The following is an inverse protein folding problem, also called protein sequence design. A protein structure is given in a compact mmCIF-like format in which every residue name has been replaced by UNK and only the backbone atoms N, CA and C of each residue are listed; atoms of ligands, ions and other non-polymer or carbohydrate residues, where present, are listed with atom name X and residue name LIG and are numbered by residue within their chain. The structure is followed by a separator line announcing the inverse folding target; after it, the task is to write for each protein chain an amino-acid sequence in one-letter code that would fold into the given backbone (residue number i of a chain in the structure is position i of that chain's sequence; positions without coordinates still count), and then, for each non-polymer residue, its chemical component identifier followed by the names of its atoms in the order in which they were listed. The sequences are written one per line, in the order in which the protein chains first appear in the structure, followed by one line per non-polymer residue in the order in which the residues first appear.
data_IF_945528160836
#
_entry.id   IF_945528160836
#
_cell.length_a   1.000
_cell.length_b   1.000
_cell.length_c   1.000
_cell.angle_alpha   90.00
_cell.angle_beta   90.00
_cell.angle_gamma   90.00
#
_symmetry.space_group_name_H-M   'P 1'
#
loop_
_entity.id
_entity.type
_entity.pdbx_description
1 polymer ?
#
# COMPACT_ATOMS: atom_id res chain seq x y z
N UNK A 1 -4.20 -32.62 -9.56
CA UNK A 1 -4.83 -31.37 -8.83
C UNK A 1 -3.30 -30.85 -8.02
N UNK A 2 -2.76 -30.53 -8.31
CA UNK A 2 -1.62 -29.67 -7.25
C UNK A 2 -1.89 -28.48 -7.11
N UNK A 3 -1.94 -28.75 -5.83
CA UNK A 3 -2.17 -27.53 -4.74
C UNK A 3 -0.93 -26.05 -5.57
N UNK A 4 -1.11 -25.41 -5.92
CA UNK A 4 0.04 -24.08 -5.88
C UNK A 4 0.25 -23.68 -4.46
N UNK A 5 1.73 -24.59 -4.12
CA UNK A 5 1.81 -24.05 -2.92
C UNK A 5 1.97 -22.59 -2.76
N UNK A 6 1.65 -21.23 -2.16
CA UNK A 6 2.67 -20.46 -2.18
C UNK A 6 3.54 -20.47 -1.27
N UNK A 7 4.51 -20.09 -2.25
CA UNK A 7 6.32 -20.16 -2.22
C UNK A 7 6.08 -19.29 -1.02
N UNK A 8 6.48 -19.52 0.13
CA UNK A 8 6.79 -18.92 1.46
C UNK A 8 7.78 -17.76 0.78
N UNK A 9 8.24 -16.45 0.20
CA UNK A 9 9.48 -15.70 0.17
C UNK A 9 10.75 -16.40 1.02
N UNK A 10 11.25 -16.46 0.31
CA UNK A 10 12.77 -16.81 1.01
C UNK A 10 13.61 -15.57 0.94
N UNK A 11 14.59 -15.45 2.29
CA UNK A 11 15.68 -15.21 2.09
C UNK A 11 16.42 -14.66 0.94
N UNK A 12 16.77 -15.71 0.18
CA UNK A 12 17.13 -15.35 -0.86
C UNK A 12 16.24 -14.39 -1.83
N UNK A 13 15.31 -14.63 -2.00
CA UNK A 13 14.38 -13.64 -3.24
C UNK A 13 14.37 -12.61 -2.72
N UNK A 14 14.55 -12.47 -1.09
CA UNK A 14 13.68 -11.18 -1.02
C UNK A 14 15.31 -10.11 -1.37
N UNK A 15 16.79 -10.97 -0.80
CA UNK A 15 17.65 -10.12 -0.74
C UNK A 15 18.30 -10.01 -2.84
N UNK A 16 17.69 -10.75 -3.41
CA UNK A 16 17.48 -10.69 -4.96
C UNK A 16 16.50 -9.34 -5.19
N UNK A 17 15.78 -8.60 -4.50
CA UNK A 17 14.81 -7.63 -4.38
C UNK A 17 15.24 -7.15 -4.12
N UNK A 18 16.00 -6.42 -3.03
CA UNK A 18 16.63 -5.71 -2.07
C UNK A 18 17.83 -5.27 -2.74
N UNK A 19 18.95 -6.27 -3.79
CA UNK A 19 19.56 -6.01 -5.35
C UNK A 19 18.74 -5.12 -6.73
N UNK A 20 18.05 -5.37 -6.44
CA UNK A 20 17.33 -4.84 -7.58
C UNK A 20 16.32 -3.63 -7.43
N UNK A 21 16.45 -2.83 -6.22
CA UNK A 21 15.87 -1.51 -5.73
C UNK A 21 17.46 -0.65 -5.79
N UNK A 22 18.23 -1.51 -5.42
CA UNK A 22 19.55 -0.46 -5.47
C UNK A 22 20.95 -1.93 -4.83
N UNK A 23 21.96 -1.60 -5.69
CA UNK A 23 22.76 -2.34 -5.87
C UNK A 23 23.84 -2.35 -4.09
N UNK A 24 23.25 -1.03 -3.93
CA UNK A 24 24.32 -0.83 -2.59
C UNK A 24 23.35 -1.40 -1.23
N UNK A 25 23.55 -1.85 0.02
CA UNK A 25 22.36 -2.55 0.75
C UNK A 25 22.04 -1.39 1.55
N UNK A 26 22.67 -0.28 1.75
CA UNK A 26 22.38 0.90 2.45
C UNK A 26 21.09 1.39 1.49
N UNK A 27 21.34 2.02 0.50
CA UNK A 27 20.56 2.54 -0.46
C UNK A 27 19.29 1.26 -0.96
N UNK A 28 19.71 0.74 -0.55
CA UNK A 28 18.47 -0.55 -0.95
C UNK A 28 17.29 -0.51 0.45
N UNK A 29 17.68 -0.24 1.44
CA UNK A 29 16.90 -0.39 2.52
C UNK A 29 16.17 0.67 2.68
N UNK A 30 17.07 2.18 2.34
CA UNK A 30 16.12 3.30 2.64
C UNK A 30 15.67 3.03 1.26
N UNK A 31 15.38 2.75 -0.08
CA UNK A 31 14.65 2.92 -1.17
C UNK A 31 13.33 1.58 -0.55
N UNK A 32 13.90 0.43 0.19
CA UNK A 32 12.48 -0.14 0.71
C UNK A 32 11.70 0.27 1.20
N UNK A 33 12.06 1.12 2.24
CA UNK A 33 11.66 2.06 3.49
C UNK A 33 10.60 3.00 2.98
N UNK A 34 11.27 3.75 1.92
CA UNK A 34 10.63 4.01 0.81
C UNK A 34 9.15 4.37 0.10
N UNK A 35 9.58 2.91 -0.11
CA UNK A 35 8.62 2.23 -0.96
C UNK A 35 7.56 1.90 -0.40
N UNK A 36 7.69 1.34 0.80
CA UNK A 36 6.77 0.83 1.62
C UNK A 36 5.77 1.85 2.76
N UNK A 37 6.51 2.95 2.86
CA UNK A 37 5.74 4.19 3.34
C UNK A 37 4.83 5.25 2.39
N UNK A 38 5.67 5.10 1.37
CA UNK A 38 4.08 5.55 0.46
C UNK A 38 3.13 4.21 -0.04
N UNK A 39 3.78 3.00 -0.61
CA UNK A 39 2.89 2.16 -0.59
C UNK A 39 1.16 2.30 0.45
N UNK A 40 1.87 1.97 2.17
CA UNK A 40 0.89 2.41 3.06
C UNK A 40 -0.13 3.45 2.94
N UNK A 41 0.84 4.75 2.96
CA UNK A 41 0.11 5.88 2.69
C UNK A 41 -1.30 5.77 1.12
N UNK A 42 -0.69 4.90 0.10
CA UNK A 42 -1.70 4.86 -0.94
C UNK A 42 -3.03 4.40 -0.74
N UNK A 43 -2.18 2.63 0.12
CA UNK A 43 -3.81 1.81 0.64
C UNK A 43 -4.67 2.66 1.44
N UNK A 44 -3.89 3.58 2.98
CA UNK A 44 -4.84 3.96 3.53
C UNK A 44 -5.67 5.33 2.96
N UNK A 45 -5.26 6.17 1.98
CA UNK A 45 -6.10 6.75 1.04
C UNK A 45 -7.41 6.14 0.22
N UNK A 46 -6.93 5.15 -0.18
CA UNK A 46 -7.41 4.60 -1.16
C UNK A 46 -8.94 3.80 0.03
N UNK A 47 -8.89 3.75 1.16
CA UNK A 47 -9.74 3.15 2.21
C UNK A 47 -9.93 1.71 2.84
N UNK A 48 -8.22 1.36 2.41
CA UNK A 48 -8.64 0.26 2.55
C UNK A 48 -8.62 -0.54 4.08
N UNK A 49 -9.26 -2.02 4.51
CA UNK A 49 -9.60 -2.13 5.59
C UNK A 49 -8.15 -2.50 6.03
N UNK A 50 -7.29 -3.42 5.41
CA UNK A 50 -5.58 -3.77 6.18
C UNK A 50 -4.79 -3.26 4.85
N UNK A 51 -4.07 -2.30 4.75
CA UNK A 51 -2.91 -1.48 4.21
C UNK A 51 -1.81 -2.00 4.40
N UNK A 52 -1.26 -2.42 5.03
CA UNK A 52 -0.14 -3.28 5.40
C UNK A 52 0.08 -4.80 4.75
N UNK A 53 -1.06 -5.18 5.10
CA UNK A 53 -2.00 -6.66 4.21
C UNK A 53 -1.70 -6.81 3.01
N UNK A 54 -1.71 -5.51 2.31
CA UNK A 54 -1.94 -4.97 1.00
C UNK A 54 -0.68 -4.75 0.63
N UNK A 55 -0.23 -4.39 1.28
CA UNK A 55 1.75 -3.80 1.04
C UNK A 55 2.39 -5.58 0.91
N UNK A 56 2.33 -6.52 2.15
CA UNK A 56 2.86 -7.69 2.07
C UNK A 56 2.64 -8.40 0.61
N UNK A 57 1.26 -8.52 0.37
CA UNK A 57 0.82 -8.89 -0.68
C UNK A 57 1.17 -8.27 -1.97
N UNK A 58 1.55 -6.96 -1.90
CA UNK A 58 2.18 -6.53 -3.25
C UNK A 58 3.56 -6.70 -3.30
N UNK A 59 4.62 -7.00 -1.90
CA UNK A 59 5.96 -7.57 -2.08
C UNK A 59 6.20 -8.54 -2.78
N UNK A 60 4.80 -9.85 -1.97
CA UNK A 60 5.00 -11.16 -2.53
C UNK A 60 5.42 -11.03 -3.98
N UNK A 61 4.05 -10.41 -4.41
CA UNK A 61 4.16 -10.65 -5.81
C UNK A 61 5.58 -9.59 -6.84
N UNK A 62 5.42 -9.05 -6.20
CA UNK A 62 7.02 -7.94 -6.79
C UNK A 62 8.23 -9.02 -7.32
N UNK A 63 8.46 -9.94 -5.69
CA UNK A 63 9.44 -10.43 -5.46
C UNK A 63 9.25 -11.81 -6.18
N UNK A 64 8.24 -12.21 -6.23
CA UNK A 64 7.86 -13.40 -7.48
C UNK A 64 8.05 -12.62 -8.81
N UNK A 65 8.00 -11.47 -9.31
CA UNK A 65 8.51 -11.02 -10.58
C UNK A 65 10.11 -11.06 -11.06
N UNK A 66 10.36 -10.61 -10.36
CA UNK A 66 12.02 -10.40 -10.15
C UNK A 66 12.72 -11.47 -10.32
N UNK A 67 12.36 -12.59 -8.96
CA UNK A 67 12.82 -14.40 -9.12
C UNK A 67 12.77 -14.88 -10.65
N UNK A 68 11.54 -14.30 -11.25
CA UNK A 68 11.30 -14.39 -12.62
C UNK A 68 12.21 -14.05 -13.55
N UNK A 69 13.06 -13.17 -13.63
CA UNK A 69 14.11 -12.69 -14.17
C UNK A 69 13.35 -11.33 -15.11
N UNK A 70 12.37 -10.89 -14.76
CA UNK A 70 11.96 -9.23 -14.91
C UNK A 70 12.37 -8.10 -14.90
N UNK A 71 13.05 -8.02 -16.12
CA UNK A 71 13.59 -6.78 -16.49
C UNK A 71 12.60 -5.08 -16.00
N UNK A 72 13.32 -4.72 -14.63
CA UNK A 72 11.78 -3.45 -14.49
C UNK A 72 12.63 -2.41 -14.16
N UNK A 73 12.80 -1.05 -15.31
CA UNK A 73 14.17 -0.43 -14.91
C UNK A 73 13.52 0.78 -13.23
N UNK A 74 12.09 0.65 -13.56
CA UNK A 74 12.00 1.74 -12.50
C UNK A 74 11.02 1.27 -11.23
N UNK A 75 12.06 0.58 -9.77
CA UNK A 75 11.71 0.07 -8.90
C UNK A 75 10.41 0.16 -8.31
N UNK A 76 9.90 1.97 -7.91
CA UNK A 76 8.73 2.03 -7.68
C UNK A 76 7.50 2.21 -8.22
N UNK A 77 7.72 2.45 -9.14
CA UNK A 77 6.69 2.61 -10.38
C UNK A 77 5.82 1.04 -10.99
N UNK A 78 7.08 0.01 -10.53
CA UNK A 78 6.62 -1.13 -10.94
C UNK A 78 5.31 -1.57 -9.24
N UNK A 79 6.05 -1.40 -8.24
CA UNK A 79 5.63 -1.39 -7.07
C UNK A 79 4.29 -1.40 -6.93
N UNK A 80 4.30 0.14 -7.36
CA UNK A 80 2.87 1.16 -7.05
C UNK A 80 1.64 0.27 -8.36
N UNK A 81 2.52 -0.11 -9.74
CA UNK A 81 1.36 -0.76 -10.64
C UNK A 81 0.99 -1.94 -10.01
N UNK A 82 1.84 -3.19 -9.43
CA UNK A 82 1.19 -4.15 -8.86
C UNK A 82 0.21 -3.59 -7.75
N UNK A 83 0.61 -2.63 -6.54
CA UNK A 83 -0.15 -2.55 -5.63
C UNK A 83 -1.67 -1.72 -6.13
N UNK A 84 -1.97 -1.18 -7.10
CA UNK A 84 -3.13 -0.67 -7.81
C UNK A 84 -3.76 -1.98 -8.19
N UNK A 85 -3.29 -3.38 -8.92
CA UNK A 85 -3.90 -4.19 -9.22
C UNK A 85 -4.18 -5.12 -7.66
N UNK A 86 -3.59 -5.20 -6.80
CA UNK A 86 -3.93 -5.58 -5.20
C UNK A 86 -5.17 -4.90 -4.96
N UNK A 87 -5.33 -3.54 -4.58
CA UNK A 87 -5.96 -2.92 -4.18
C UNK A 87 -7.55 -3.16 -4.91
N UNK A 88 -7.56 -3.51 -6.36
CA UNK A 88 -8.48 -3.28 -7.25
C UNK A 88 -9.18 -4.95 -7.34
N UNK A 89 -8.60 -5.66 -6.69
CA UNK A 89 -9.19 -7.17 -6.56
C UNK A 89 -9.74 -6.88 -5.18
N UNK A 90 -8.82 -6.64 -4.21
CA UNK A 90 -9.56 -6.72 -2.84
C UNK A 90 -10.84 -5.34 -2.84
N UNK A 91 -11.08 -4.50 -3.86
CA UNK A 91 -11.88 -4.21 -4.07
C UNK A 91 -13.56 -4.81 -4.28
N UNK A 92 -13.33 -5.34 -5.70
CA UNK A 92 -14.20 -6.20 -6.02
C UNK A 92 -14.17 -7.59 -5.17
N UNK A 93 -13.24 -8.30 -4.42
CA UNK A 93 -13.56 -9.36 -3.40
C UNK A 93 -14.31 -8.98 -1.99
N UNK A 94 -14.48 -7.46 -1.81
CA UNK A 94 -14.89 -6.68 -0.90
C UNK A 94 -16.60 -6.39 -1.30
N UNK A 95 -16.78 -6.02 -2.65
CA UNK A 95 -17.82 -6.07 -3.39
C UNK A 95 -18.62 -7.55 -3.49
N UNK A 96 -18.31 -8.19 -3.99
CA UNK A 96 -18.36 -9.65 -3.95
C UNK A 96 -18.77 -10.88 -3.07
N UNK A 97 -17.63 -9.90 -2.13
CA UNK A 97 -18.26 -10.36 -0.42
C UNK A 97 -19.69 -10.33 0.02
N UNK A 98 -20.56 -9.23 -0.63
CA UNK A 98 -21.60 -8.92 -0.38
C UNK A 98 -22.30 -9.58 -1.59
N UNK A 99 -21.79 -10.12 -2.66
CA UNK A 99 -23.07 -11.38 -3.88
C UNK A 99 -22.08 -12.09 -4.33
N UNK A 100 -21.95 -13.94 -3.06
CA UNK A 100 -21.49 -14.94 -3.82
C UNK A 100 -20.20 -15.23 -4.84
N UNK A 101 -19.03 -15.32 -3.74
CA UNK A 101 -17.95 -15.88 -4.92
C UNK A 101 -18.35 -16.68 -6.72
N UNK A 102 -17.20 -15.62 -7.54
CA UNK A 102 -17.03 -16.79 -8.78
C UNK A 102 -15.32 -16.48 -8.59
N UNK A 103 -14.68 -17.65 -8.94
CA UNK A 103 -13.63 -17.82 -9.08
C UNK A 103 -12.44 -16.71 -9.61
N UNK A 104 -11.01 -17.45 -9.95
CA UNK A 104 -9.96 -16.33 -9.71
C UNK A 104 -9.63 -16.57 -11.73
N UNK A 105 -9.65 -15.67 -12.48
CA UNK A 105 -8.56 -15.51 -13.26
C UNK A 105 -7.77 -14.32 -13.39
N UNK A 106 -6.64 -13.90 -13.08
CA UNK A 106 -5.84 -12.97 -12.85
C UNK A 106 -5.59 -12.95 -14.67
N UNK A 107 -6.72 -12.55 -15.47
CA UNK A 107 -6.73 -11.76 -16.84
C UNK A 107 -6.15 -10.64 -16.50
N UNK A 108 -4.80 -10.11 -17.09
CA UNK A 108 -4.48 -8.37 -17.04
C UNK A 108 -5.05 -7.48 -17.75
N UNK A 109 -5.40 -6.71 -16.87
CA UNK A 109 -6.06 -5.61 -17.21
C UNK A 109 -6.16 -3.99 -16.96
N UNK A 110 -5.57 -3.71 -17.79
CA UNK A 110 -4.60 -2.06 -17.76
C UNK A 110 -3.92 -1.65 -17.48
N UNK A 111 -1.92 -2.11 -17.79
CA UNK A 111 -1.03 -1.27 -17.23
C UNK A 111 -2.12 -0.11 -16.76
N UNK A 112 -1.58 0.38 -15.74
CA UNK A 112 -2.04 1.99 -15.30
C UNK A 112 -1.30 2.99 -16.73
N UNK A 113 -1.91 3.79 -16.97
CA UNK A 113 -1.61 5.20 -17.49
C UNK A 113 -0.41 5.42 -16.49
N UNK A 114 0.68 4.93 -16.94
CA UNK A 114 1.80 5.92 -15.72
C UNK A 114 1.88 6.93 -15.29
N UNK A 115 1.62 8.04 -16.07
CA UNK A 115 1.17 9.57 -16.26
C UNK A 115 0.12 9.38 -15.01
N UNK A 116 -0.99 8.83 -14.62
CA UNK A 116 -2.21 9.28 -13.61
C UNK A 116 -1.59 8.17 -12.82
N UNK A 117 -1.33 7.37 -12.55
CA UNK A 117 -0.36 7.21 -10.81
C UNK A 117 0.39 7.80 -10.34
N UNK A 118 1.31 8.54 -10.99
CA UNK A 118 2.60 9.36 -10.88
C UNK A 118 1.82 10.99 -10.09
N UNK A 119 0.91 11.26 -11.15
CA UNK A 119 -0.17 12.51 -10.64
C UNK A 119 -0.79 11.99 -9.29
N UNK A 120 -1.27 10.87 -9.08
CA UNK A 120 -2.26 10.66 -8.14
C UNK A 120 -1.15 10.52 -6.95
N UNK A 121 0.08 9.94 -6.97
CA UNK A 121 1.20 9.83 -6.01
C UNK A 121 1.58 10.75 -5.89
N UNK A 122 2.23 11.87 -6.32
CA UNK A 122 2.49 13.44 -6.15
C UNK A 122 1.54 14.22 -5.19
N UNK A 123 -0.14 13.99 -5.82
CA UNK A 123 -0.62 14.16 -4.81
C UNK A 123 -1.27 14.47 -3.87
N UNK A 124 -1.03 12.48 -3.56
CA UNK A 124 -1.39 12.41 -2.11
C UNK A 124 -0.18 12.43 -1.03
N UNK A 125 1.49 12.61 -1.52
CA UNK A 125 2.59 13.26 -0.96
C UNK A 125 2.57 15.04 -0.53
N UNK A 126 1.82 15.48 -1.22
CA UNK A 126 1.25 16.96 -1.19
C UNK A 126 0.24 16.87 -0.18
N UNK A 127 -0.82 16.33 -0.23
CA UNK A 127 -1.79 16.31 0.50
C UNK A 127 -1.19 15.39 1.75
N UNK A 128 -0.75 14.69 2.25
CA UNK A 128 0.03 13.92 3.32
C UNK A 128 0.75 14.94 4.31
N UNK A 129 1.64 16.25 3.12
CA UNK A 129 1.95 17.30 3.94
C UNK A 129 1.48 18.18 4.49
N UNK A 130 -0.26 18.45 3.84
CA UNK A 130 -0.86 19.36 4.56
C UNK A 130 -1.43 18.87 6.24
N UNK A 131 -1.60 17.54 6.30
CA UNK A 131 -2.47 17.05 7.46
C UNK A 131 -1.21 17.76 8.72
N UNK A 132 -1.70 17.49 9.84
CA UNK A 132 -1.29 17.71 11.22
C UNK A 132 0.30 16.50 11.30
N UNK A 133 0.91 17.09 11.79
CA UNK A 133 2.15 16.18 12.47
C UNK A 133 1.56 14.69 13.28
N UNK A 134 0.56 15.16 14.35
CA UNK A 134 0.11 14.16 15.26
C UNK A 134 -1.24 13.22 14.15
N UNK A 135 -1.66 13.50 12.83
CA UNK A 135 -2.52 13.20 11.74
C UNK A 135 -1.83 11.99 10.96
N UNK A 136 -0.35 12.48 10.69
CA UNK A 136 0.39 11.98 9.74
C UNK A 136 1.14 10.46 10.52
N UNK A 137 1.01 10.91 12.36
CA UNK A 137 1.73 9.70 12.88
C UNK A 137 0.55 9.02 12.88
N UNK A 138 -0.97 9.36 13.01
CA UNK A 138 -1.90 8.20 13.14
C UNK A 138 -1.72 7.71 11.94
N UNK A 139 -1.96 7.86 10.60
CA UNK A 139 -1.77 7.84 9.26
C UNK A 139 -1.06 6.46 9.39
N UNK A 140 0.47 6.63 9.43
CA UNK A 140 1.75 5.84 9.81
C UNK A 140 1.92 4.73 10.40
N UNK A 141 1.27 4.82 11.69
CA UNK A 141 1.43 4.14 12.79
C UNK A 141 -0.15 2.94 13.05
N UNK A 142 -1.28 3.60 12.64
CA UNK A 142 -2.12 3.14 13.22
C UNK A 142 -2.36 1.37 12.54
N UNK A 143 -1.52 1.23 11.18
CA UNK A 143 -1.50 -0.05 10.23
C UNK A 143 -0.53 -1.13 10.48
N UNK A 144 0.78 -0.57 11.23
CA UNK A 144 1.72 -0.88 11.49
C UNK A 144 1.84 -1.60 12.48
N UNK A 145 2.43 -3.27 12.19
CA UNK A 145 2.88 -3.73 13.06
C UNK A 145 1.80 -5.56 12.13
N UNK A 146 2.28 -6.40 12.61
CA UNK A 146 1.56 -8.02 12.47
C UNK A 146 0.50 -8.32 14.26
N UNK A 147 -0.48 -9.07 14.10
CA UNK A 147 -0.90 -10.13 15.39
C UNK A 147 -1.16 -8.90 16.46
N UNK A 148 -0.25 -8.84 17.54
CA UNK A 148 -0.04 -8.54 18.84
C UNK A 148 0.53 -7.30 18.67
N UNK A 149 1.83 -6.89 17.90
CA UNK A 149 1.84 -5.74 17.77
C UNK A 149 1.43 -4.87 17.30
N UNK A 150 0.28 -4.72 16.26
CA UNK A 150 -0.71 -4.18 15.49
C UNK A 150 -1.81 -3.83 16.91
N UNK A 151 -2.19 -4.27 17.79
CA UNK A 151 -2.77 -4.52 19.13
C UNK A 151 -2.37 -3.65 19.98
N UNK A 152 -1.53 -3.72 20.18
CA UNK A 152 -0.34 -2.44 21.51
C UNK A 152 -0.23 -1.49 21.10
N UNK A 153 -0.21 -1.07 19.50
CA UNK A 153 0.53 -0.19 18.52
C UNK A 153 -1.15 0.86 18.62
N UNK A 154 -2.12 0.04 18.15
CA UNK A 154 -3.80 0.60 17.96
C UNK A 154 -3.97 1.26 19.70
N UNK A 155 -3.85 0.39 21.10
CA UNK A 155 -4.42 0.83 22.44
C UNK A 155 -3.22 2.07 22.42
N UNK A 156 -2.01 2.08 22.23
CA UNK A 156 -1.25 3.09 22.87
C UNK A 156 -2.02 4.34 21.78
N UNK A 157 -2.66 4.09 20.47
CA UNK A 157 -2.76 5.41 19.85
C UNK A 157 -4.29 6.12 20.26
N UNK A 158 -5.20 4.89 20.59
CA UNK A 158 -6.62 5.05 21.58
C UNK A 158 -6.23 5.93 22.64
N UNK A 159 -4.93 5.32 23.39
CA UNK A 159 -4.50 6.00 24.53
C UNK A 159 -4.10 7.77 24.68
N UNK A 160 -3.58 7.81 23.33
CA UNK A 160 -3.50 9.63 23.21
C UNK A 160 -4.93 10.13 22.65
N UNK A 161 -5.70 9.52 21.45
CA UNK A 161 -6.84 9.76 21.22
C UNK A 161 -8.45 10.44 22.14
N UNK A 162 -8.15 9.70 23.51
CA UNK A 162 -9.54 9.57 24.08
C UNK A 162 -10.70 8.63 23.84
N UNK A 163 -9.36 7.17 23.18
CA UNK A 163 -10.10 6.16 23.44
C UNK A 163 -9.90 5.50 21.94
N UNK A 164 -10.79 4.02 22.36
CA UNK A 164 -10.74 3.22 20.80
C UNK A 164 -11.53 3.94 19.97
N UNK A 165 -12.97 4.33 20.18
CA UNK A 165 -13.92 5.18 19.46
C UNK A 165 -13.44 6.40 18.81
N UNK A 166 -12.64 7.76 19.53
CA UNK A 166 -11.90 8.63 19.27
C UNK A 166 -10.97 8.41 17.93
N UNK A 167 -10.08 7.39 18.25
CA UNK A 167 -9.62 7.11 17.46
C UNK A 167 -10.11 6.45 15.59
N UNK A 168 -10.69 5.60 16.25
CA UNK A 168 -11.64 5.30 14.99
C UNK A 168 -12.51 6.66 14.05
N UNK A 169 -13.00 7.63 15.00
CA UNK A 169 -13.33 8.61 13.98
C UNK A 169 -12.10 9.74 13.63
N UNK A 170 -11.44 9.64 14.36
CA UNK A 170 -10.18 10.71 14.04
C UNK A 170 -9.21 10.03 12.56
N UNK A 171 -9.24 8.65 12.72
CA UNK A 171 -8.59 7.95 11.56
C UNK A 171 -10.37 7.93 10.02
N UNK A 172 -11.01 8.13 10.34
CA UNK A 172 -12.35 8.12 9.70
C UNK A 172 -12.27 9.37 8.95
N UNK A 173 -11.42 10.96 9.84
CA UNK A 173 -11.98 12.21 8.91
C UNK A 173 -10.65 12.31 8.87
N UNK A 174 -9.64 11.54 8.55
CA UNK A 174 -8.07 11.69 8.04
C UNK A 174 -8.36 11.24 6.66
N UNK A 175 -8.66 10.03 7.04
CA UNK A 175 -9.21 9.06 5.54
C UNK A 175 -9.69 10.34 4.58
N UNK A 176 -10.84 10.95 5.05
CA UNK A 176 -11.93 11.66 4.04
C UNK A 176 -11.11 13.26 3.88
N UNK A 177 -10.68 13.50 4.65
CA UNK A 177 -9.79 14.96 4.11
C UNK A 177 -8.57 14.44 3.18
N UNK A 178 -7.78 13.11 3.54
CA UNK A 178 -6.90 13.20 1.44
C UNK A 178 -7.29 12.43 0.90
N UNK A 179 -8.40 11.87 1.05
CA UNK A 179 -9.65 12.16 -0.15
C UNK A 179 -10.29 13.18 -0.96
N UNK A 180 -10.74 13.83 -0.16
CA UNK A 180 -10.93 15.23 -0.48
C UNK A 180 -9.73 16.26 -1.60
N UNK A 181 -8.44 16.14 -0.55
CA UNK A 181 -7.02 16.79 -1.08
C UNK A 181 -6.74 16.47 -2.72
N UNK A 182 -6.96 14.79 -2.35
CA UNK A 182 -6.38 14.49 -3.41
C UNK A 182 -6.89 14.31 -4.78
N UNK A 183 -8.26 14.48 -4.75
CA UNK A 183 -9.56 14.68 -5.33
C UNK A 183 -9.38 15.87 -6.44
N UNK A 184 -9.36 16.86 -5.35
CA UNK A 184 -8.83 18.70 -5.79
C UNK A 184 -7.74 18.59 -6.58
N UNK A 185 -6.55 18.27 -6.53
CA UNK A 185 -5.29 18.00 -6.42
C UNK A 185 -5.17 17.65 -7.90
N UNK A 186 -5.87 16.48 -8.47
CA UNK A 186 -6.12 15.20 -9.93
C UNK A 186 -6.40 16.28 -10.36
N UNK A 187 -8.17 17.16 -9.81
CA UNK A 187 -8.16 17.94 -10.75
C UNK A 187 -7.58 18.96 -11.42
N UNK A 188 -6.70 19.84 -10.41
CA UNK A 188 -5.76 20.87 -10.82
C UNK A 188 -4.67 20.53 -11.54
N UNK A 189 -4.35 19.78 -11.88
CA UNK A 189 -3.42 18.79 -12.49
C UNK A 189 -3.44 18.40 -13.75
N UNK A 190 -4.59 18.35 -14.20
CA UNK A 190 -5.30 18.08 -15.77
C UNK A 190 -6.12 19.32 -16.53
N UNK A 191 -5.78 20.55 -16.10
CA UNK A 191 -5.85 21.70 -16.83
C UNK A 191 -4.89 22.61 -17.04
#
# INVERSE_FOLDING_TARGET
MVRGVKKALTAEAFGKFLRWLSPNDESAVQEYQFIRLRLVRYFVHKGCSDPDDLFDKTIDVVVGKIEGGGEYPNPAAFCFGVAKNIWRQDLRERSSAAATRVEQNMAFATRPELPVLEQELKCLERCMGELSSGDREIVSQYHWGQGRDKIETRKRLADGAGGVNALRIKMCRIRKELRLCVAGCMKQGAN
#
